data_IF_663861520729
#
_entry.id   IF_663861520729
#
_cell.length_a   1.000
_cell.length_b   1.000
_cell.length_c   1.000
_cell.angle_alpha   90.00
_cell.angle_beta   90.00
_cell.angle_gamma   90.00
#
_symmetry.space_group_name_H-M   'P 1'
#
loop_
_entity.id
_entity.type
_entity.pdbx_description
1 polymer ?
#
# COMPACT_ATOMS: atom_id res chain seq x y z
N UNK A 1 14.79 -21.83 -61.52
CA UNK A 1 13.21 -21.59 -62.08
C UNK A 1 12.27 -22.84 -61.63
N UNK A 2 11.41 -22.54 -59.99
CA UNK A 2 10.53 -23.36 -59.99
C UNK A 2 10.06 -22.35 -59.48
N UNK A 3 8.85 -21.43 -58.87
CA UNK A 3 7.85 -21.05 -58.26
C UNK A 3 7.24 -21.70 -57.50
N UNK A 4 7.34 -21.46 -55.89
CA UNK A 4 5.99 -22.11 -54.94
C UNK A 4 5.48 -20.58 -54.70
N UNK A 5 3.97 -20.58 -55.30
CA UNK A 5 3.12 -19.93 -54.81
C UNK A 5 2.74 -20.12 -53.07
N UNK A 6 2.93 -19.31 -52.06
CA UNK A 6 2.25 -19.72 -50.99
C UNK A 6 0.93 -18.74 -50.99
N UNK A 7 -0.32 -19.48 -50.86
CA UNK A 7 -1.30 -18.72 -51.04
C UNK A 7 -1.77 -18.20 -48.93
N UNK A 8 -1.96 -17.02 -49.75
CA UNK A 8 -2.74 -16.03 -48.32
C UNK A 8 -3.82 -16.30 -48.65
N UNK A 9 -4.58 -17.28 -47.52
CA UNK A 9 -5.51 -17.21 -47.37
C UNK A 9 -5.97 -16.54 -45.96
N UNK A 10 -6.54 -15.20 -46.81
CA UNK A 10 -7.27 -14.07 -45.66
C UNK A 10 -8.13 -14.77 -44.74
N UNK A 11 -8.00 -14.59 -43.69
CA UNK A 11 -8.65 -14.76 -42.31
C UNK A 11 -8.69 -13.34 -41.47
N UNK A 12 -10.14 -12.63 -42.27
CA UNK A 12 -10.53 -11.26 -41.89
C UNK A 12 -10.76 -11.35 -40.38
N UNK A 13 -9.89 -10.85 -39.03
CA UNK A 13 -9.66 -10.71 -38.08
C UNK A 13 -10.93 -9.22 -38.75
N UNK A 14 -12.04 -9.33 -37.98
CA UNK A 14 -12.66 -8.35 -37.41
C UNK A 14 -12.24 -7.89 -36.08
N UNK A 15 -11.59 -6.24 -35.97
CA UNK A 15 -11.32 -5.66 -34.76
C UNK A 15 -12.14 -6.04 -34.03
N UNK A 16 -12.12 -6.52 -33.29
CA UNK A 16 -13.34 -6.42 -31.76
C UNK A 16 -13.02 -5.24 -31.37
N UNK A 17 -13.63 -4.07 -31.13
CA UNK A 17 -13.37 -3.09 -30.06
C UNK A 17 -13.73 -3.82 -28.79
N UNK A 18 -12.55 -4.03 -27.95
CA UNK A 18 -12.61 -4.59 -26.65
C UNK A 18 -13.48 -3.78 -26.06
N UNK A 19 -15.27 -4.18 -25.94
CA UNK A 19 -16.02 -3.54 -24.79
C UNK A 19 -15.58 -3.14 -23.42
N UNK A 20 -15.94 -1.60 -23.57
CA UNK A 20 -15.15 -1.45 -22.16
C UNK A 20 -16.35 -1.96 -21.17
N UNK A 21 -15.89 -2.74 -20.09
CA UNK A 21 -16.28 -3.14 -18.85
C UNK A 21 -17.87 -2.22 -18.16
N UNK A 22 -18.77 -2.10 -18.40
CA UNK A 22 -19.89 -1.59 -17.58
C UNK A 22 -20.20 -1.27 -16.71
N UNK A 23 -18.70 0.12 -15.98
CA UNK A 23 -18.65 0.05 -15.05
C UNK A 23 -19.61 0.63 -13.80
N UNK A 24 -20.71 1.14 -15.24
CA UNK A 24 -22.64 1.49 -14.42
C UNK A 24 -23.65 0.61 -13.46
N UNK A 25 -23.06 -0.59 -13.85
CA UNK A 25 -24.40 -1.89 -13.81
C UNK A 25 -23.45 -2.40 -12.12
N UNK A 26 -22.11 -2.23 -11.97
CA UNK A 26 -21.70 -2.80 -10.63
C UNK A 26 -21.33 -2.24 -9.39
N UNK A 27 -22.44 -0.81 -9.56
CA UNK A 27 -22.09 -0.17 -8.07
C UNK A 27 -24.11 0.24 -7.94
N UNK A 28 -24.68 -0.44 -7.52
CA UNK A 28 -25.98 0.34 -6.46
C UNK A 28 -25.58 0.86 -5.28
N UNK A 29 -24.29 0.75 -4.83
CA UNK A 29 -23.85 1.97 -4.18
C UNK A 29 -23.75 3.36 -4.43
N UNK A 30 -24.05 3.88 -4.04
CA UNK A 30 -24.41 5.97 -4.28
C UNK A 30 -23.25 6.24 -5.09
N UNK A 31 -23.11 6.97 -6.24
CA UNK A 31 -22.35 7.48 -6.75
C UNK A 31 -21.73 8.86 -5.99
N UNK A 32 -20.77 8.65 -5.74
CA UNK A 32 -20.48 9.92 -4.34
C UNK A 32 -20.70 11.50 -5.20
N UNK A 33 -21.16 12.49 -5.27
CA UNK A 33 -21.78 13.33 -6.12
C UNK A 33 -20.39 14.51 -5.80
N UNK A 34 -19.97 15.31 -6.60
CA UNK A 34 -19.26 15.74 -6.51
C UNK A 34 -19.29 16.80 -5.16
N UNK A 35 -20.11 17.11 -4.84
CA UNK A 35 -20.71 17.84 -3.81
C UNK A 35 -20.63 16.90 -2.07
N UNK A 36 -20.22 15.47 -2.17
CA UNK A 36 -19.68 15.40 -1.40
C UNK A 36 -18.14 15.18 -1.11
N UNK A 37 -16.91 15.52 -2.38
CA UNK A 37 -16.26 15.76 -2.06
C UNK A 37 -15.66 17.11 -1.64
N UNK A 38 -17.53 17.80 -1.39
CA UNK A 38 -16.98 19.55 -0.84
C UNK A 38 -17.44 19.35 0.59
N UNK A 39 -18.10 18.22 0.74
CA UNK A 39 -18.71 18.01 2.49
C UNK A 39 -17.20 17.69 3.40
N UNK A 40 -16.50 16.72 2.84
CA UNK A 40 -15.17 16.31 4.09
C UNK A 40 -14.32 17.62 3.86
N UNK A 41 -14.89 18.24 3.42
CA UNK A 41 -13.81 20.09 3.20
C UNK A 41 -14.13 21.12 4.05
N UNK A 42 -15.27 20.68 4.63
CA UNK A 42 -16.18 22.12 5.87
C UNK A 42 -15.51 21.68 7.36
N UNK A 43 -14.67 20.04 8.09
CA UNK A 43 -14.66 20.21 9.51
C UNK A 43 -13.30 20.91 9.55
N UNK A 44 -13.17 22.00 10.48
CA UNK A 44 -11.58 21.99 11.39
C UNK A 44 -11.66 21.19 11.63
N UNK A 45 -10.59 20.35 11.26
CA UNK A 45 -9.90 18.99 11.25
C UNK A 45 -8.39 19.21 11.85
N UNK A 46 -8.36 19.39 13.16
CA UNK A 46 -6.79 19.27 13.71
C UNK A 46 -7.00 18.23 13.77
N UNK A 47 -5.44 18.38 12.84
CA UNK A 47 -3.91 17.42 12.83
C UNK A 47 -3.75 17.32 13.83
N UNK A 48 -3.13 15.63 13.94
CA UNK A 48 -2.43 15.49 15.83
C UNK A 48 -0.79 16.72 15.23
N UNK A 49 -0.54 17.30 16.00
CA UNK A 49 0.86 17.83 15.80
C UNK A 49 1.77 16.59 15.64
N UNK A 50 3.06 16.48 15.13
CA UNK A 50 3.88 15.67 15.38
C UNK A 50 4.54 15.49 16.83
N UNK A 51 4.82 16.60 17.33
CA UNK A 51 4.91 16.48 18.65
C UNK A 51 3.90 16.07 19.77
N UNK A 52 2.85 16.29 19.57
CA UNK A 52 1.39 15.45 19.95
C UNK A 52 1.42 13.97 20.26
N UNK A 53 1.86 13.66 18.77
CA UNK A 53 2.08 12.48 18.38
C UNK A 53 2.88 11.33 18.95
N UNK A 54 3.79 12.06 18.98
CA UNK A 54 5.48 11.57 19.49
C UNK A 54 5.34 11.52 21.01
N UNK A 55 4.66 12.25 21.88
CA UNK A 55 4.73 12.48 23.78
C UNK A 55 3.42 11.46 23.92
N UNK A 56 2.14 11.36 22.95
CA UNK A 56 1.79 10.50 23.38
C UNK A 56 2.26 9.18 22.94
N UNK A 57 2.48 9.02 21.87
CA UNK A 57 2.54 7.63 20.89
C UNK A 57 1.15 7.61 20.23
N UNK A 58 0.31 8.48 20.31
CA UNK A 58 -0.88 8.36 19.55
C UNK A 58 -1.17 9.77 18.79
N UNK A 59 -2.40 9.38 17.68
CA UNK A 59 -3.23 10.08 17.06
C UNK A 59 -4.44 10.40 17.43
N UNK A 60 -4.89 11.30 18.49
CA UNK A 60 -6.44 11.17 19.31
C UNK A 60 -5.89 10.11 19.77
N UNK A 61 -7.07 9.61 19.56
CA UNK A 61 -7.64 8.05 20.89
C UNK A 61 -6.74 6.63 20.13
N UNK A 62 -5.85 7.03 18.72
CA UNK A 62 -5.67 5.64 18.40
C UNK A 62 -4.12 6.40 18.15
N UNK A 63 -3.35 4.38 18.36
CA UNK A 63 -2.00 4.28 18.27
C UNK A 63 -1.72 3.64 19.94
N UNK A 64 -0.53 4.09 20.59
CA UNK A 64 -0.21 3.55 21.60
C UNK A 64 0.62 2.68 21.44
N UNK A 65 1.25 1.96 22.51
CA UNK A 65 2.32 0.80 22.80
C UNK A 65 1.51 -0.33 23.73
N UNK A 66 0.80 -1.07 22.98
CA UNK A 66 0.44 -2.21 23.15
C UNK A 66 0.68 -3.72 23.16
N UNK A 67 1.97 -3.78 23.47
CA UNK A 67 3.00 -4.78 23.81
C UNK A 67 3.36 -5.45 25.03
N UNK A 68 3.87 -6.88 25.18
CA UNK A 68 4.53 -7.27 26.39
C UNK A 68 6.03 -6.21 26.71
N UNK A 69 5.94 -6.43 28.11
CA UNK A 69 6.70 -5.11 28.33
C UNK A 69 8.87 -4.99 28.04
N UNK A 70 8.62 -6.98 27.56
CA UNK A 70 9.70 -7.17 27.23
C UNK A 70 10.09 -6.56 26.12
N UNK A 71 9.27 -5.98 25.17
CA UNK A 71 9.31 -4.62 23.92
C UNK A 71 9.77 -3.27 24.13
N UNK A 72 9.28 -3.00 25.11
CA UNK A 72 9.43 -1.62 25.61
C UNK A 72 10.64 -1.18 25.45
N UNK A 73 11.88 -1.31 25.86
CA UNK A 73 13.25 -0.81 26.23
C UNK A 73 13.26 -1.07 24.07
N UNK A 74 13.59 -1.56 23.41
CA UNK A 74 13.46 -1.83 22.01
C UNK A 74 12.66 -0.88 21.53
N UNK A 75 11.57 -0.44 22.00
CA UNK A 75 10.94 0.26 21.31
C UNK A 75 11.09 1.88 21.77
N UNK A 76 11.92 1.83 22.90
CA UNK A 76 12.15 3.03 23.63
C UNK A 76 13.48 3.56 22.70
N UNK A 77 14.41 2.79 22.66
CA UNK A 77 15.60 2.62 21.91
C UNK A 77 15.24 3.16 20.49
N UNK A 78 14.25 2.58 19.74
CA UNK A 78 13.94 2.77 18.47
C UNK A 78 12.94 4.25 18.11
N UNK A 79 12.46 5.00 19.00
CA UNK A 79 11.79 6.18 19.22
C UNK A 79 12.78 7.50 18.93
N UNK A 80 13.41 7.26 20.45
CA UNK A 80 15.28 7.82 20.40
C UNK A 80 16.07 7.73 19.38
N UNK A 81 16.12 6.85 18.62
CA UNK A 81 16.93 6.36 17.11
C UNK A 81 16.75 6.98 16.62
N UNK A 82 15.33 7.12 15.96
CA UNK A 82 14.48 7.66 15.31
C UNK A 82 14.29 9.07 15.38
N UNK A 83 13.86 9.45 16.76
CA UNK A 83 14.11 11.26 16.63
C UNK A 83 15.35 11.84 16.38
N UNK A 84 16.55 11.11 16.55
CA UNK A 84 17.52 11.44 16.20
C UNK A 84 17.93 11.65 15.10
N UNK A 85 17.90 10.42 14.61
CA UNK A 85 17.98 10.55 12.75
C UNK A 85 16.73 11.79 12.18
N UNK A 86 15.92 11.84 12.71
CA UNK A 86 14.78 12.86 12.07
C UNK A 86 15.43 14.32 11.89
N UNK A 87 16.64 14.79 12.76
CA UNK A 87 17.18 15.50 12.99
C UNK A 87 18.75 15.44 12.14
N UNK A 88 18.97 14.26 12.13
CA UNK A 88 20.13 14.42 11.59
C UNK A 88 20.46 14.74 10.02
N UNK A 89 21.13 15.64 9.45
CA UNK A 89 21.22 15.95 7.98
C UNK A 89 21.72 14.75 7.49
N UNK A 90 22.79 14.32 7.99
CA UNK A 90 23.36 13.20 7.56
C UNK A 90 22.96 12.01 7.14
N UNK A 91 21.88 11.66 7.77
CA UNK A 91 21.42 10.81 8.20
C UNK A 91 19.97 10.63 6.60
N UNK A 92 19.55 11.69 6.56
CA UNK A 92 18.55 12.24 5.20
C UNK A 92 19.82 12.51 3.90
N UNK A 93 21.03 12.95 3.99
CA UNK A 93 21.56 12.85 2.96
C UNK A 93 22.35 11.22 2.35
N UNK A 94 22.02 10.51 3.10
CA UNK A 94 22.42 8.96 2.86
C UNK A 94 21.26 8.41 2.46
N UNK A 95 20.32 8.24 3.07
CA UNK A 95 19.00 7.75 2.45
C UNK A 95 18.71 8.39 0.95
N UNK A 96 18.71 9.53 1.08
CA UNK A 96 18.40 10.18 -0.33
C UNK A 96 19.20 10.09 -1.14
N UNK A 97 20.58 9.75 -0.87
CA UNK A 97 21.66 9.23 -1.89
C UNK A 97 21.28 7.78 -2.31
N UNK A 98 20.43 6.82 -1.52
CA UNK A 98 20.43 5.81 -1.88
C UNK A 98 18.98 5.71 -2.45
N UNK A 99 17.82 6.63 -2.21
CA UNK A 99 16.84 6.74 -3.09
C UNK A 99 16.78 7.12 -4.40
N UNK A 100 17.86 7.72 -4.41
CA UNK A 100 18.28 8.42 -5.73
C UNK A 100 18.94 7.27 -6.70
N UNK A 101 19.88 7.06 -6.38
CA UNK A 101 21.21 6.03 -7.14
C UNK A 101 20.97 5.01 -6.95
N UNK A 102 20.28 4.14 -5.86
CA UNK A 102 19.46 2.96 -5.63
C UNK A 102 18.44 2.33 -6.03
N UNK A 103 17.66 3.28 -5.64
CA UNK A 103 15.98 2.96 -5.71
C UNK A 103 15.47 3.52 -6.84
N UNK A 104 16.49 4.90 -7.65
CA UNK A 104 15.56 5.09 -8.75
C UNK A 104 14.98 6.40 -8.43
N UNK A 105 14.69 7.30 -7.53
CA UNK A 105 13.71 8.17 -7.14
C UNK A 105 14.37 9.37 -7.75
N UNK A 106 13.23 10.66 -7.91
CA UNK A 106 11.90 10.65 -8.03
C UNK A 106 11.58 9.42 -9.11
N UNK A 107 10.68 9.10 -8.41
CA UNK A 107 9.49 8.02 -9.22
C UNK A 107 8.40 8.95 -10.43
N UNK A 108 8.54 8.79 -11.47
CA UNK A 108 7.76 9.76 -12.34
C UNK A 108 6.19 9.90 -12.09
N UNK A 109 5.67 11.16 -12.41
CA UNK A 109 3.84 11.59 -12.42
C UNK A 109 3.81 11.10 -13.89
N UNK A 110 3.05 10.25 -14.20
CA UNK A 110 2.48 9.24 -15.72
C UNK A 110 1.20 10.28 -15.73
N UNK A 111 0.94 10.76 -16.47
CA UNK A 111 -0.67 10.97 -16.71
C UNK A 111 -1.29 9.88 -17.80
N UNK A 112 -2.22 9.39 -17.60
CA UNK A 112 -2.68 7.80 -18.13
C UNK A 112 -4.61 8.92 -18.93
N UNK A 113 -3.61 9.01 -20.01
CA UNK A 113 -4.88 9.86 -21.41
C UNK A 113 -6.19 8.86 -21.44
N UNK A 114 -5.74 7.55 -21.84
CA UNK A 114 -6.64 6.51 -22.23
C UNK A 114 -7.70 6.21 -20.94
N UNK A 115 -7.02 6.34 -19.26
CA UNK A 115 -7.93 6.07 -18.47
C UNK A 115 -8.59 7.41 -18.16
N UNK A 116 -8.07 8.49 -17.88
CA UNK A 116 -8.27 10.14 -17.94
C UNK A 116 -9.85 9.97 -19.10
N UNK A 117 -10.02 9.80 -20.28
CA UNK A 117 -11.07 9.43 -20.87
C UNK A 117 -11.97 8.64 -20.80
N UNK A 118 -11.87 7.49 -19.86
CA UNK A 118 -12.80 6.71 -19.35
C UNK A 118 -13.39 7.54 -18.40
N UNK A 119 -12.61 8.40 -17.23
CA UNK A 119 -13.26 9.12 -16.12
C UNK A 119 -14.47 10.30 -16.24
N UNK A 120 -13.64 11.05 -17.32
CA UNK A 120 -14.65 11.90 -17.56
C UNK A 120 -13.58 12.75 -18.60
N UNK A 121 -14.53 13.68 -19.87
CA UNK A 121 -13.43 14.66 -20.78
C UNK A 121 -13.48 15.48 -19.84
N UNK A 122 -11.71 16.04 -20.04
CA UNK A 122 -11.18 16.82 -19.61
C UNK A 122 -10.79 16.56 -18.37
N UNK A 123 -10.83 15.31 -17.91
CA UNK A 123 -9.85 15.17 -16.48
C UNK A 123 -8.93 15.02 -16.12
N UNK A 124 -7.74 14.94 -15.55
CA UNK A 124 -6.44 14.46 -16.05
C UNK A 124 -6.25 13.60 -14.68
N UNK A 125 -6.27 12.11 -15.30
CA UNK A 125 -5.66 11.09 -14.23
C UNK A 125 -3.61 10.86 -14.10
N UNK A 126 -3.79 11.36 -13.39
CA UNK A 126 -2.09 11.15 -13.25
C UNK A 126 -1.50 9.99 -12.02
N UNK A 127 -0.78 8.90 -12.53
CA UNK A 127 -0.21 7.92 -11.68
C UNK A 127 1.05 8.26 -11.09
N UNK A 128 1.07 7.76 -9.67
CA UNK A 128 2.47 8.33 -9.11
C UNK A 128 2.87 7.00 -8.89
N UNK A 129 4.13 6.81 -10.25
CA UNK A 129 4.63 5.61 -10.59
C UNK A 129 5.71 4.81 -9.36
N UNK A 130 4.77 4.44 -8.38
CA UNK A 130 5.82 3.59 -7.10
C UNK A 130 6.48 2.15 -7.46
N UNK A 131 5.69 1.98 -8.66
CA UNK A 131 5.42 0.77 -9.61
C UNK A 131 6.98 0.66 -10.33
N UNK A 132 7.79 1.49 -10.50
CA UNK A 132 9.46 1.67 -10.95
C UNK A 132 10.06 1.69 -10.21
N UNK A 133 9.95 1.49 -8.77
CA UNK A 133 10.83 1.63 -7.95
C UNK A 133 12.03 0.17 -7.88
N UNK A 134 13.19 0.17 -7.69
CA UNK A 134 13.93 -1.05 -7.09
C UNK A 134 12.71 -1.87 -6.50
N UNK A 135 12.91 -3.05 -6.61
CA UNK A 135 12.36 -4.23 -6.26
C UNK A 135 10.38 -4.17 -6.91
N UNK A 136 10.31 -2.79 -7.33
CA UNK A 136 8.77 -2.55 -8.00
C UNK A 136 7.68 -2.72 -7.21
N UNK A 137 7.91 -1.76 -5.61
CA UNK A 137 6.74 -0.80 -5.10
C UNK A 137 7.70 -0.13 -4.30
N UNK A 138 5.93 0.74 -3.59
CA UNK A 138 6.96 1.54 -2.39
C UNK A 138 6.86 0.90 -1.43
N UNK A 139 7.41 -0.70 -1.11
CA UNK A 139 7.82 -1.00 0.17
C UNK A 139 9.49 -0.46 0.36
N UNK A 140 10.34 -0.53 -0.62
CA UNK A 140 11.96 -0.09 -0.61
C UNK A 140 11.90 1.15 0.17
N UNK A 141 11.28 2.24 0.07
CA UNK A 141 11.77 3.27 0.77
C UNK A 141 11.45 3.41 2.22
N UNK A 142 10.64 2.34 2.87
CA UNK A 142 10.41 1.87 4.36
C UNK A 142 11.91 1.60 4.86
N UNK A 143 11.89 0.28 4.01
CA UNK A 143 13.07 -0.55 4.10
C UNK A 143 14.25 -0.13 4.52
N UNK A 144 15.02 0.61 3.16
CA UNK A 144 16.33 1.58 3.52
C UNK A 144 16.14 2.18 4.78
N UNK A 145 14.86 2.93 5.01
CA UNK A 145 15.47 3.92 6.04
C UNK A 145 15.25 3.57 7.55
N UNK A 146 14.13 2.23 8.23
CA UNK A 146 14.61 1.23 8.55
C UNK A 146 15.83 0.55 8.97
N UNK A 147 16.78 0.07 7.94
CA UNK A 147 17.67 -1.09 7.56
C UNK A 147 18.81 0.48 8.42
N UNK A 148 18.71 1.50 8.10
CA UNK A 148 19.59 2.50 8.42
C UNK A 148 19.41 2.38 9.46
N UNK A 149 18.30 2.81 10.36
CA UNK A 149 18.15 2.98 11.76
C UNK A 149 18.48 1.41 12.52
N UNK A 150 18.35 0.46 11.92
CA UNK A 150 19.02 -0.91 12.54
C UNK A 150 20.92 -0.85 12.35
N UNK A 151 21.26 -0.32 11.31
CA UNK A 151 22.88 -0.36 11.43
C UNK A 151 22.83 0.95 12.52
N UNK A 152 21.88 1.73 12.64
CA UNK A 152 22.87 2.67 13.83
C UNK A 152 22.24 2.37 15.02
N UNK A 153 21.48 1.21 15.51
CA UNK A 153 21.61 0.60 16.72
C UNK A 153 22.20 -0.34 16.37
N UNK A 154 23.42 -0.54 16.07
CA UNK A 154 24.16 -2.31 15.86
C UNK A 154 23.55 -3.37 15.72
N UNK A 155 22.33 -3.29 15.23
CA UNK A 155 21.68 -4.71 14.88
C UNK A 155 22.06 -5.22 13.65
N UNK A 156 22.63 -6.40 13.55
CA UNK A 156 23.28 -7.39 12.77
C UNK A 156 22.07 -8.28 12.26
N UNK A 157 21.03 -8.72 12.85
CA UNK A 157 19.68 -9.29 12.56
C UNK A 157 18.82 -8.85 12.30
N UNK A 158 18.09 -8.67 11.30
CA UNK A 158 16.43 -8.55 10.59
C UNK A 158 15.65 -9.44 10.14
N UNK A 159 14.75 -9.22 11.36
CA UNK A 159 13.42 -9.87 10.50
C UNK A 159 12.32 -9.26 10.04
N UNK A 160 11.08 -9.50 9.77
CA UNK A 160 9.97 -9.09 8.53
C UNK A 160 9.31 -9.81 8.37
N UNK A 161 7.67 -9.62 8.48
CA UNK A 161 6.81 -10.46 7.70
C UNK A 161 6.28 -9.90 6.66
N UNK A 162 5.50 -11.02 5.66
CA UNK A 162 5.18 -10.51 4.34
C UNK A 162 4.01 -11.54 4.20
N UNK A 163 3.15 -10.86 2.78
CA UNK A 163 1.87 -11.60 2.41
C UNK A 163 1.90 -11.43 0.95
N UNK A 164 1.93 -10.54 -0.03
CA UNK A 164 2.05 -10.57 -1.14
C UNK A 164 3.87 -10.82 -1.41
N UNK A 165 4.66 -10.67 -0.87
CA UNK A 165 5.83 -10.75 -1.07
C UNK A 165 6.59 -9.41 -1.02
N UNK A 166 6.38 -8.51 -1.43
CA UNK A 166 6.89 -7.36 -1.57
C UNK A 166 7.83 -6.87 -0.89
N UNK A 167 6.97 -6.45 0.90
CA UNK A 167 7.50 -6.29 2.10
C UNK A 167 9.11 -7.58 2.45
N UNK A 168 8.59 -8.34 1.74
CA UNK A 168 10.01 -9.45 2.01
C UNK A 168 10.84 -9.32 1.40
N UNK A 169 10.67 -8.91 0.05
CA UNK A 169 11.65 -9.02 -1.24
C UNK A 169 12.50 -7.61 -0.89
N UNK A 170 11.76 -6.47 -0.45
CA UNK A 170 12.52 -5.11 -0.49
C UNK A 170 13.10 -5.50 0.50
N UNK A 171 12.80 -5.78 1.96
CA UNK A 171 13.94 -6.17 3.20
C UNK A 171 14.86 -7.24 2.68
N UNK A 172 14.50 -8.48 2.55
CA UNK A 172 15.71 -9.12 1.99
C UNK A 172 16.91 -8.48 0.84
N UNK A 173 16.06 -7.30 0.18
CA UNK A 173 17.66 -6.48 -0.53
C UNK A 173 18.10 -5.98 0.05
N UNK A 174 17.34 -4.82 0.90
CA UNK A 174 18.24 -4.14 2.02
C UNK A 174 19.12 -4.45 2.73
N UNK A 175 18.79 -5.95 3.20
CA UNK A 175 19.72 -6.88 4.12
C UNK A 175 21.09 -7.41 3.27
N UNK A 176 20.88 -7.47 2.13
CA UNK A 176 21.90 -8.28 1.08
C UNK A 176 22.79 -6.87 0.81
N UNK A 177 22.08 -5.49 0.32
CA UNK A 177 23.24 -4.55 0.38
C UNK A 177 24.10 -3.91 1.55
N UNK A 178 23.17 -4.36 2.63
CA UNK A 178 24.19 -3.46 3.76
C UNK A 178 24.59 -5.32 4.95
N UNK A 179 24.49 -6.16 4.27
CA UNK A 179 25.60 -7.30 4.76
C UNK A 179 24.91 -7.77 5.56
N UNK A 180 23.56 -7.60 6.07
CA UNK A 180 22.60 -7.97 7.22
C UNK A 180 22.01 -9.35 7.34
N UNK A 181 21.87 -10.02 8.29
CA UNK A 181 21.26 -11.31 8.33
C UNK A 181 19.87 -10.70 8.26
N UNK A 182 19.23 -11.81 7.54
CA UNK A 182 17.65 -11.36 7.17
C UNK A 182 17.01 -12.78 7.33
N UNK A 183 15.75 -12.57 7.82
CA UNK A 183 14.54 -13.69 7.99
C UNK A 183 13.67 -13.24 8.18
N UNK A 184 12.92 -13.85 7.23
CA UNK A 184 11.29 -13.53 6.90
C UNK A 184 9.89 -14.37 7.05
N UNK A 185 9.28 -13.88 7.82
CA UNK A 185 7.48 -14.93 7.72
C UNK A 185 6.94 -14.35 6.94
N UNK A 186 6.57 -15.62 6.85
CA UNK A 186 5.70 -15.97 5.49
C UNK A 186 4.69 -16.77 5.89
N UNK A 187 3.20 -16.66 5.24
CA UNK A 187 2.26 -17.78 5.53
C UNK A 187 2.24 -18.51 4.62
N UNK A 188 1.95 -19.78 5.03
CA UNK A 188 2.04 -20.80 3.97
C UNK A 188 1.22 -20.81 2.41
N UNK A 189 0.34 -20.78 2.64
CA UNK A 189 -0.71 -20.10 1.71
C UNK A 189 -0.38 -19.08 0.54
N UNK A 190 -0.05 -17.84 1.47
CA UNK A 190 1.19 -16.50 0.77
C UNK A 190 1.83 -17.29 -0.06
N UNK A 191 2.97 -18.57 0.24
CA UNK A 191 4.28 -19.28 -0.34
C UNK A 191 3.97 -19.53 -1.27
N UNK A 192 2.87 -20.54 -1.52
CA UNK A 192 2.48 -21.04 -2.78
C UNK A 192 1.96 -20.07 -3.33
N UNK A 193 0.96 -18.90 -3.49
CA UNK A 193 0.38 -18.13 -3.87
C UNK A 193 1.69 -17.37 -4.82
N UNK A 194 2.74 -16.90 -3.88
CA UNK A 194 3.79 -16.33 -4.28
C UNK A 194 5.23 -16.63 -4.64
N UNK A 195 4.98 -17.71 -4.94
CA UNK A 195 6.14 -18.66 -4.72
C UNK A 195 7.66 -17.91 -6.04
N UNK A 196 7.12 -16.75 -6.44
CA UNK A 196 8.40 -16.30 -7.39
C UNK A 196 8.95 -15.46 -6.12
N UNK A 197 8.35 -14.63 -5.32
CA UNK A 197 8.86 -13.96 -4.30
C UNK A 197 9.92 -14.07 -3.15
N UNK A 198 9.29 -15.79 -3.28
CA UNK A 198 9.78 -16.38 -2.05
C UNK A 198 11.14 -17.06 -2.70
N UNK A 199 11.50 -16.71 -3.98
CA UNK A 199 12.58 -17.44 -4.68
C UNK A 199 13.18 -16.65 -4.96
N UNK A 200 12.99 -14.95 -5.18
CA UNK A 200 13.63 -13.85 -5.04
C UNK A 200 14.28 -13.37 -3.40
N UNK A 201 13.31 -13.96 -2.55
CA UNK A 201 13.97 -13.56 -1.13
C UNK A 201 15.26 -14.30 -0.88
N UNK A 202 15.00 -15.66 -1.25
CA UNK A 202 16.43 -16.44 -1.14
C UNK A 202 17.69 -16.44 -2.16
N UNK A 203 17.02 -16.05 -3.40
CA UNK A 203 18.60 -15.89 -3.90
C UNK A 203 19.08 -14.60 -3.41
N UNK A 204 18.43 -13.80 -2.70
CA UNK A 204 19.13 -12.21 -2.19
C UNK A 204 20.05 -13.37 -0.50
N UNK A 205 19.54 -14.65 0.06
CA UNK A 205 20.17 -14.96 0.57
C UNK A 205 19.61 -14.89 2.18
N UNK A 206 17.79 -14.18 2.32
CA UNK A 206 17.33 -14.05 3.15
C UNK A 206 16.72 -15.90 3.23
N UNK A 207 16.20 -16.22 4.59
CA UNK A 207 15.64 -17.29 5.32
C UNK A 207 14.15 -16.89 5.49
N UNK A 208 13.46 -17.87 4.37
CA UNK A 208 12.25 -17.35 4.19
C UNK A 208 11.67 -18.54 5.19
N UNK A 209 10.94 -18.15 6.07
CA UNK A 209 9.98 -19.51 7.11
C UNK A 209 8.79 -19.25 7.04
N UNK A 210 8.42 -20.42 6.38
CA UNK A 210 6.76 -20.61 6.91
C UNK A 210 5.95 -20.83 7.77
N UNK A 211 5.19 -19.61 7.59
CA UNK A 211 4.22 -19.92 9.07
C UNK A 211 2.90 -21.09 8.60
N UNK A 212 2.70 -22.17 9.21
CA UNK A 212 1.51 -22.81 9.29
C UNK A 212 0.69 -22.71 10.18
N UNK A 213 0.65 -22.38 11.41
CA UNK A 213 -0.49 -21.42 12.16
C UNK A 213 -1.54 -20.86 11.50
N UNK A 214 -2.52 -21.47 12.27
CA UNK A 214 -3.53 -20.06 12.06
C UNK A 214 -4.54 -20.06 10.40
N UNK A 215 -5.03 -18.90 9.81
CA UNK A 215 -5.27 -18.69 8.44
C UNK A 215 -3.80 -19.09 7.67
N UNK A 216 -2.44 -19.05 7.98
CA UNK A 216 -1.63 -19.10 6.94
C UNK A 216 -1.46 -18.42 6.50
N UNK A 217 -1.78 -16.85 6.46
CA UNK A 217 -1.61 -15.80 6.25
C UNK A 217 -0.74 -14.36 6.46
N UNK A 218 -0.63 -13.05 6.24
CA UNK A 218 0.08 -12.43 6.78
C UNK A 218 0.00 -11.99 7.85
N UNK A 219 -1.70 -12.21 8.58
CA UNK A 219 -1.67 -11.88 10.09
C UNK A 219 -0.82 -13.16 10.90
N UNK A 220 -0.41 -14.47 10.83
CA UNK A 220 -0.28 -15.77 11.34
C UNK A 220 1.10 -14.87 11.03
N UNK A 221 2.03 -14.50 10.40
CA UNK A 221 3.42 -14.35 9.67
C UNK A 221 3.63 -13.32 10.79
N UNK A 222 3.46 -12.10 10.72
CA UNK A 222 3.29 -11.09 11.80
C UNK A 222 3.48 -11.27 13.38
N UNK A 223 2.88 -12.51 14.17
CA UNK A 223 2.39 -13.32 14.78
C UNK A 223 3.59 -13.65 15.66
N UNK A 224 4.36 -14.61 14.35
CA UNK A 224 5.51 -14.94 14.42
C UNK A 224 6.75 -14.40 14.27
N UNK A 225 6.84 -13.31 13.33
CA UNK A 225 7.81 -12.17 13.75
C UNK A 225 7.97 -11.33 14.98
N UNK A 226 6.83 -11.36 15.28
CA UNK A 226 6.37 -10.60 16.46
C UNK A 226 7.07 -11.46 17.71
N UNK A 227 6.49 -12.67 17.86
CA UNK A 227 7.25 -13.54 18.70
C UNK A 227 8.96 -13.54 19.19
N UNK A 228 9.65 -13.99 17.24
CA UNK A 228 10.64 -13.93 16.86
C UNK A 228 11.44 -12.35 17.90
N UNK A 229 10.58 -11.68 17.29
CA UNK A 229 11.48 -10.37 17.90
C UNK A 229 11.45 -10.30 19.37
N UNK A 230 10.55 -10.55 20.30
CA UNK A 230 10.70 -10.89 21.73
C UNK A 230 12.18 -11.81 22.16
N UNK A 231 11.91 -12.83 21.44
CA UNK A 231 12.96 -13.67 21.95
C UNK A 231 14.51 -13.19 21.62
N UNK A 232 14.82 -12.71 20.71
CA UNK A 232 16.00 -12.31 19.91
C UNK A 232 16.45 -10.40 20.17
N UNK A 233 15.61 -9.68 20.91
CA UNK A 233 15.24 -8.37 21.15
C UNK A 233 16.70 -7.68 21.16
N UNK A 234 17.58 -8.21 21.78
CA UNK A 234 18.67 -7.65 21.84
C UNK A 234 19.79 -7.28 20.22
N UNK A 235 19.70 -8.39 19.92
CA UNK A 235 20.99 -8.44 18.43
C UNK A 235 19.46 -8.44 17.27
N UNK A 236 18.55 -8.24 17.11
CA UNK A 236 17.42 -8.00 15.85
C UNK A 236 16.73 -6.80 16.14
N UNK A 237 16.72 -6.54 14.51
CA UNK A 237 15.88 -5.32 14.49
C UNK A 237 14.10 -5.78 13.75
N UNK A 238 13.21 -5.70 13.97
CA UNK A 238 11.95 -6.11 13.46
C UNK A 238 11.46 -4.96 12.24
N UNK A 239 12.03 -5.22 10.87
CA UNK A 239 11.36 -4.02 10.14
C UNK A 239 10.25 -4.66 10.04
N UNK A 240 9.13 -3.95 9.77
CA UNK A 240 7.44 -3.62 10.13
C UNK A 240 7.34 -3.03 8.86
N UNK A 241 6.18 -4.18 7.84
CA UNK A 241 6.10 -3.50 6.52
C UNK A 241 4.72 -2.50 6.27
N UNK A 242 4.35 -2.27 7.40
CA UNK A 242 3.33 -0.87 7.08
C UNK A 242 3.50 0.29 8.44
N UNK A 243 2.17 1.58 8.36
CA UNK A 243 2.08 2.07 9.23
C UNK A 243 1.25 1.85 10.11
N UNK A 244 1.51 0.43 10.58
CA UNK A 244 0.49 -0.16 12.11
C UNK A 244 1.43 -0.52 12.75
N UNK A 245 1.32 -1.32 14.14
CA UNK A 245 2.01 -1.47 15.01
C UNK A 245 2.22 -0.59 15.89
N UNK A 246 3.21 -1.21 16.96
CA UNK A 246 3.01 -0.20 18.40
C UNK A 246 3.75 1.01 18.17
N UNK A 247 3.99 2.14 18.44
CA UNK A 247 4.77 3.58 18.38
C UNK A 247 5.97 3.30 18.95
N UNK A 248 7.33 3.44 18.02
CA UNK A 248 6.96 4.54 16.97
C UNK A 248 7.06 4.12 15.66
N UNK A 249 6.30 2.95 15.16
CA UNK A 249 6.56 2.21 13.73
C UNK A 249 5.67 3.07 13.35
N UNK A 250 4.22 3.26 13.77
CA UNK A 250 3.54 3.78 12.47
C UNK A 250 4.00 5.21 11.60
N UNK A 251 4.91 5.96 12.69
CA UNK A 251 5.39 7.01 12.54
C UNK A 251 6.61 7.16 11.84
N UNK A 252 7.44 6.03 11.77
CA UNK A 252 8.72 5.90 11.22
C UNK A 252 8.25 5.76 9.81
N UNK A 253 7.09 4.71 9.36
CA UNK A 253 7.02 4.18 8.32
C UNK A 253 6.36 5.07 7.52
N UNK A 254 5.73 5.85 8.19
CA UNK A 254 4.75 7.82 7.45
C UNK A 254 6.16 7.94 7.12
N UNK A 255 7.03 8.68 7.81
CA UNK A 255 7.91 9.78 7.72
C UNK A 255 8.84 9.13 6.58
N UNK A 256 9.45 7.70 6.46
CA UNK A 256 10.20 7.24 5.42
C UNK A 256 9.33 7.20 4.17
N UNK A 257 7.60 6.59 4.30
CA UNK A 257 6.90 6.96 2.60
C UNK A 257 6.87 8.14 2.28
N UNK A 258 6.91 9.61 3.19
CA UNK A 258 6.60 10.51 2.71
C UNK A 258 7.36 11.52 1.82
N UNK A 259 8.33 10.89 1.30
CA UNK A 259 8.99 10.59 -0.12
C UNK A 259 8.06 11.02 -0.93
N UNK A 260 6.95 10.02 -1.20
CA UNK A 260 5.86 9.90 -2.33
C UNK A 260 5.02 10.95 -2.09
N UNK A 261 4.48 11.36 -1.62
CA UNK A 261 3.77 12.76 -1.20
C UNK A 261 4.52 13.91 -1.85
N UNK A 262 5.73 14.34 -1.26
CA UNK A 262 7.02 15.16 -1.18
C UNK A 262 6.45 15.22 -3.17
N UNK A 263 7.50 14.11 -3.59
CA UNK A 263 7.69 14.33 -5.18
C UNK A 263 6.01 14.56 -5.71
N UNK A 264 5.21 13.89 -5.21
CA UNK A 264 4.07 13.62 -5.93
C UNK A 264 3.27 15.29 -5.87
N UNK A 265 3.55 16.19 -5.10
CA UNK A 265 3.18 17.64 -4.46
C UNK A 265 4.26 18.38 -5.93
N UNK A 266 5.20 18.15 -5.75
CA UNK A 266 6.28 19.19 -6.36
C UNK A 266 5.98 18.87 -8.20
N UNK A 267 5.64 17.35 -8.53
CA UNK A 267 5.59 17.35 -9.76
C UNK A 267 4.42 17.76 -10.02
N UNK A 268 2.93 17.70 -9.36
CA UNK A 268 1.79 18.12 -9.58
C UNK A 268 2.00 19.57 -10.13
N UNK A 269 2.31 20.64 -8.96
CA UNK A 269 2.78 21.51 -8.86
C UNK A 269 3.43 22.45 -10.24
N UNK A 270 4.42 21.65 -10.75
CA UNK A 270 5.19 21.87 -11.68
C UNK A 270 4.35 21.80 -13.07
N UNK A 271 3.76 20.62 -12.84
CA UNK A 271 3.37 20.21 -14.21
C UNK A 271 1.71 20.94 -14.50
N UNK A 272 0.78 20.88 -13.58
CA UNK A 272 -0.22 21.60 -14.06
C UNK A 272 -0.83 23.26 -13.25
N UNK A 273 0.19 23.71 -12.17
CA UNK A 273 0.58 24.98 -11.46
C UNK A 273 -0.72 24.94 -10.36
N UNK A 274 -1.41 23.90 -9.93
CA UNK A 274 -2.42 23.69 -9.19
C UNK A 274 -2.01 22.34 -8.28
N UNK A 275 -2.28 22.91 -7.41
CA UNK A 275 -2.92 21.41 -6.27
C UNK A 275 -4.23 20.08 -6.87
N UNK A 276 -3.88 18.64 -6.67
CA UNK A 276 -4.68 17.50 -7.13
C UNK A 276 -6.06 18.05 -6.32
N UNK A 277 -7.51 17.87 -7.04
CA UNK A 277 -8.65 17.62 -6.65
C UNK A 277 -8.79 16.89 -5.61
N UNK A 278 -8.26 15.23 -5.76
CA UNK A 278 -8.32 14.07 -5.33
C UNK A 278 -6.77 13.82 -5.29
N UNK A 279 -6.93 12.97 -4.23
CA UNK A 279 -5.67 11.66 -4.18
C UNK A 279 -6.45 10.61 -3.62
N UNK A 280 -6.14 8.99 -4.38
CA UNK A 280 -5.79 8.34 -4.30
C UNK A 280 -5.25 7.41 -3.84
N UNK A 281 -5.46 6.07 -3.07
CA UNK A 281 -4.39 5.38 -2.68
C UNK A 281 -4.91 4.16 -2.21
N UNK A 282 -5.02 3.04 -2.60
CA UNK A 282 -5.40 1.18 -1.55
C UNK A 282 -4.71 1.72 -0.32
N UNK A 283 -5.89 1.11 0.97
CA UNK A 283 -5.29 1.08 1.87
C UNK A 283 -5.60 -0.69 2.89
N UNK A 284 -4.34 -1.23 2.56
CA UNK A 284 -4.18 -2.55 3.86
C UNK A 284 -3.94 -2.08 4.88
N UNK A 285 -2.74 -2.24 5.27
CA UNK A 285 -1.96 -1.94 6.29
C UNK A 285 -1.68 -0.67 6.52
N UNK A 286 -1.87 0.65 5.24
CA UNK A 286 -1.82 1.97 5.06
C UNK A 286 -0.46 2.78 4.41
N UNK A 287 0.53 2.04 4.20
CA UNK A 287 1.54 3.16 4.18
C UNK A 287 2.24 3.60 2.96
N UNK A 288 1.37 3.01 1.96
CA UNK A 288 1.53 3.90 0.78
C UNK A 288 0.71 5.11 0.66
N UNK A 289 -0.78 4.76 1.53
CA UNK A 289 -1.88 5.62 1.35
C UNK A 289 -1.18 7.09 2.28
N UNK A 290 -0.81 6.56 3.56
CA UNK A 290 -0.17 7.89 4.55
C UNK A 290 0.77 8.45 3.78
N UNK A 291 2.18 7.43 3.23
CA UNK A 291 3.13 7.87 1.84
C UNK A 291 2.56 9.38 0.98
N UNK A 292 1.63 9.13 0.35
CA UNK A 292 1.03 10.14 -0.60
C UNK A 292 -0.06 11.21 0.13
N UNK A 293 -0.42 10.69 0.86
CA UNK A 293 -1.05 11.66 1.57
C UNK A 293 -0.67 12.73 2.48
N UNK A 294 0.15 12.52 2.87
CA UNK A 294 1.62 13.25 4.03
C UNK A 294 1.54 14.74 3.49
N UNK A 295 1.80 14.67 2.33
CA UNK A 295 2.26 16.03 2.04
C UNK A 295 0.95 16.65 1.03
N UNK A 296 -0.38 16.39 1.87
CA UNK A 296 -1.67 16.98 1.65
C UNK A 296 -2.59 17.21 2.67
N UNK A 297 -2.50 16.53 3.20
CA UNK A 297 -3.27 16.70 5.19
C UNK A 297 -3.86 17.97 4.97
N UNK A 298 -2.88 18.97 5.04
CA UNK A 298 -2.82 20.50 5.43
C UNK A 298 -4.24 20.98 4.09
N UNK A 299 -4.34 20.61 3.21
CA UNK A 299 -4.77 21.20 1.83
C UNK A 299 -5.92 20.97 2.07
N UNK A 300 -7.17 21.30 2.85
CA UNK A 300 -8.46 21.37 2.91
C UNK A 300 -9.28 21.38 1.73
N UNK A 301 -8.93 21.52 0.72
CA UNK A 301 -9.35 21.64 -0.89
C UNK A 301 -8.87 20.72 -1.58
N UNK A 302 -7.87 19.85 -0.96
CA UNK A 302 -7.66 18.22 -1.86
C UNK A 302 -8.67 17.19 -1.02
N UNK A 303 -9.56 16.38 -1.45
CA UNK A 303 -10.06 15.35 -1.31
C UNK A 303 -9.26 14.16 -1.07
N UNK A 304 -8.86 13.49 -0.06
CA UNK A 304 -7.83 12.39 0.05
C UNK A 304 -9.06 11.23 0.11
N UNK A 305 -8.90 9.97 -0.54
CA UNK A 305 -9.73 8.73 -0.56
C UNK A 305 -8.86 7.48 -0.51
N UNK A 306 -8.55 6.79 0.41
CA UNK A 306 -8.41 5.52 0.98
C UNK A 306 -9.47 4.49 0.55
N UNK A 307 -8.84 3.24 -0.08
CA UNK A 307 -9.47 2.41 -0.67
C UNK A 307 -9.00 1.22 -0.30
N UNK A 308 -9.96 0.56 0.78
CA UNK A 308 -10.03 -1.05 1.24
C UNK A 308 -10.32 -1.81 0.35
N UNK A 309 -10.30 -3.19 0.79
CA UNK A 309 -10.95 -4.38 -0.37
C UNK A 309 -11.80 -4.88 0.64
N UNK A 310 -12.96 -5.03 -0.07
CA UNK A 310 -13.81 -5.48 -0.13
C UNK A 310 -14.27 -6.84 -0.36
N UNK A 311 -13.59 -7.53 -0.71
CA UNK A 311 -13.16 -9.13 -1.13
C UNK A 311 -14.58 -9.34 -1.88
N UNK A 312 -15.20 -10.38 -1.61
CA UNK A 312 -16.45 -10.88 -2.26
C UNK A 312 -17.72 -9.68 -2.40
N UNK A 313 -17.26 -9.08 -1.27
CA UNK A 313 -18.59 -8.09 -0.82
C UNK A 313 -18.54 -7.63 0.48
N UNK A 314 -18.69 -6.44 0.71
CA UNK A 314 -19.27 -6.07 2.82
C UNK A 314 -20.06 -6.97 2.80
N UNK A 315 -21.22 -7.41 2.12
CA UNK A 315 -22.43 -7.65 3.08
C UNK A 315 -21.80 -9.31 3.02
N UNK A 316 -20.76 -10.02 2.60
CA UNK A 316 -20.73 -11.82 2.85
C UNK A 316 -19.64 -11.58 4.04
N UNK A 317 -19.44 -10.71 4.87
CA UNK A 317 -18.19 -11.02 5.79
C UNK A 317 -16.83 -11.64 5.53
N UNK A 318 -16.66 -12.09 4.12
CA UNK A 318 -15.05 -11.74 3.91
C UNK A 318 -14.75 -10.89 2.18
N UNK A 319 -14.40 -10.25 3.83
CA UNK A 319 -13.45 -8.74 2.89
C UNK A 319 -12.39 -8.18 3.83
N UNK A 320 -11.76 -6.89 3.89
CA UNK A 320 -10.33 -6.63 4.48
C UNK A 320 -10.85 -5.22 4.86
N UNK A 321 -11.82 -4.57 4.70
CA UNK A 321 -12.63 -3.01 4.54
C UNK A 321 -12.41 -3.10 6.15
N UNK A 322 -11.41 -2.76 6.91
CA UNK A 322 -11.06 -3.13 8.35
C UNK A 322 -11.41 -1.14 8.97
N UNK A 323 -11.36 -0.24 8.19
CA UNK A 323 -11.80 1.06 8.52
C UNK A 323 -13.20 1.15 8.31
N UNK A 324 -14.14 0.22 7.23
CA UNK A 324 -15.27 0.42 6.47
C UNK A 324 -16.60 -0.44 7.73
N UNK A 325 -16.00 -1.24 8.29
CA UNK A 325 -16.92 -2.52 8.53
C UNK A 325 -16.20 -3.07 9.96
N UNK A 326 -15.11 -2.70 10.41
CA UNK A 326 -14.19 -2.84 11.73
C UNK A 326 -14.80 -1.60 12.30
N UNK A 327 -14.27 -2.60 13.78
CA UNK A 327 -15.05 -1.11 15.06
C UNK A 327 -13.05 -1.08 15.67
N UNK A 328 -13.50 0.03 16.85
CA UNK A 328 -11.62 0.53 17.31
C UNK A 328 -11.36 -1.02 18.79
N UNK A 329 -10.46 -1.71 18.64
CA UNK A 329 -9.78 -2.15 19.55
C UNK A 329 -8.25 -2.48 19.18
N UNK A 330 -7.51 -3.42 20.07
CA UNK A 330 -6.23 -3.32 20.43
C UNK A 330 -5.93 -4.46 19.21
N UNK A 331 -4.96 -4.19 18.56
CA UNK A 331 -4.45 -5.40 17.45
C UNK A 331 -2.69 -5.22 16.76
N UNK A 332 -2.15 -6.09 16.87
CA UNK A 332 -0.55 -5.76 16.81
C UNK A 332 0.09 -5.07 17.29
N UNK A 333 -0.33 -4.35 18.65
CA UNK A 333 0.38 -3.67 18.89
C UNK A 333 0.26 -1.99 19.75
N UNK A 334 -0.95 -1.95 18.81
CA UNK A 334 -1.65 -0.55 18.62
C UNK A 334 -3.45 -0.53 18.97
N UNK A 335 -3.63 0.41 19.37
CA UNK A 335 -5.31 0.66 19.42
C UNK A 335 -5.44 1.31 17.91
N UNK A 336 -6.74 0.21 17.33
CA UNK A 336 -6.63 0.74 16.02
C UNK A 336 -8.53 0.11 15.20
N UNK A 337 -8.41 0.96 14.15
CA UNK A 337 -9.46 -0.22 13.70
C UNK A 337 -9.09 -1.38 13.21
N UNK A 338 -10.24 -2.45 13.57
CA UNK A 338 -9.44 -3.92 12.93
C UNK A 338 -10.88 -4.67 12.79
N UNK A 339 -11.20 -5.56 12.22
CA UNK A 339 -12.17 -6.56 11.73
C UNK A 339 -12.38 -7.57 13.23
N UNK A 340 -13.48 -7.27 13.89
CA UNK A 340 -13.53 -8.49 15.22
C UNK A 340 -14.95 -8.78 15.17
N UNK A 341 -15.51 -9.72 15.89
CA UNK A 341 -16.84 -10.08 16.33
C UNK A 341 -16.83 -9.52 18.13
N UNK A 342 -18.16 -9.62 17.94
CA UNK A 342 -18.73 -9.51 19.12
C UNK A 342 -18.05 -9.32 21.07
N UNK A 343 -17.25 -10.40 20.68
CA UNK A 343 -16.16 -11.18 21.89
C UNK A 343 -15.13 -10.31 21.84
N UNK A 344 -14.67 -9.39 20.74
CA UNK A 344 -13.39 -9.16 20.46
C UNK A 344 -12.44 -9.43 19.67
N UNK A 345 -12.83 -11.26 19.56
CA UNK A 345 -11.90 -12.29 18.49
C UNK A 345 -11.61 -11.71 17.04
N UNK A 346 -10.40 -11.51 16.72
CA UNK A 346 -9.90 -11.04 14.94
C UNK A 346 -10.56 -12.24 14.38
N UNK A 347 -11.30 -11.28 13.39
CA UNK A 347 -12.03 -11.99 12.27
C UNK A 347 -11.22 -12.08 11.38
N UNK A 348 -10.87 -13.01 10.53
CA UNK A 348 -10.39 -13.70 9.08
C UNK A 348 -10.79 -12.55 8.18
N UNK A 349 -9.37 -11.80 7.50
CA UNK A 349 -9.30 -11.20 6.87
C UNK A 349 -9.70 -12.12 4.86
N UNK A 350 -10.19 -11.33 4.07
CA UNK A 350 -10.44 -11.80 2.80
C UNK A 350 -10.36 -10.68 1.76
N UNK A 351 -8.91 -11.12 1.01
CA UNK A 351 -8.93 -10.14 -0.50
C UNK A 351 -8.64 -10.96 -1.66
N UNK A 352 -8.37 -10.94 -2.72
CA UNK A 352 -7.85 -11.76 -3.72
C UNK A 352 -6.47 -11.01 -3.99
N UNK A 353 -5.94 -9.64 -3.25
CA UNK A 353 -5.04 -9.06 -2.94
C UNK A 353 -3.95 -9.25 -2.05
N UNK A 354 -3.35 -10.59 -1.72
CA UNK A 354 -2.65 -10.62 -0.77
C UNK A 354 -2.17 -9.45 0.56
N UNK A 355 -1.85 -8.03 -0.43
CA UNK A 355 -1.08 -6.80 0.47
C UNK A 355 -2.42 -6.04 0.89
N UNK A 356 -3.58 -6.46 1.07
CA UNK A 356 -4.75 -6.33 1.40
C UNK A 356 -5.41 -6.69 2.11
N UNK A 357 -4.88 -8.08 2.38
CA UNK A 357 -5.93 -8.94 3.24
C UNK A 357 -5.00 -9.19 4.92
N UNK A 358 -5.57 -7.91 4.95
CA UNK A 358 -5.43 -8.10 6.60
C UNK A 358 -6.15 -6.88 7.58
N UNK A 359 -6.83 -7.36 8.56
CA UNK A 359 -7.81 -7.06 9.50
C UNK A 359 -7.68 -6.53 10.47
N UNK A 360 -6.83 -5.75 10.49
CA UNK A 360 -6.37 -4.63 10.74
C UNK A 360 -6.14 -3.18 9.90
N UNK A 361 -5.82 -1.98 10.16
CA UNK A 361 -5.32 -0.60 9.32
C UNK A 361 -4.51 0.21 10.75
N UNK A 362 -3.99 1.43 9.98
CA UNK A 362 -3.05 2.41 10.90
C UNK A 362 -3.69 3.08 11.31
N UNK A 363 -2.78 3.72 12.90
CA UNK A 363 -4.01 4.27 13.75
C UNK A 363 -4.23 5.53 13.38
N UNK A 364 -2.73 6.03 12.46
CA UNK A 364 -3.28 7.01 11.84
C UNK A 364 -4.26 7.53 10.78
N UNK A 365 -4.26 6.37 9.57
CA UNK A 365 -5.93 6.39 9.45
C UNK A 365 -7.06 6.13 10.54
N UNK A 366 -6.97 5.65 11.10
CA UNK A 366 -8.66 5.31 12.12
C UNK A 366 -8.81 7.15 12.56
N UNK A 367 -7.82 7.56 12.61
CA UNK A 367 -7.77 8.97 13.31
C UNK A 367 -8.09 9.83 11.93
N UNK A 368 -7.66 9.85 10.70
CA UNK A 368 -7.97 10.51 10.09
C UNK A 368 -9.72 10.27 9.15
N UNK A 369 -10.27 9.19 9.33
CA UNK A 369 -11.34 8.89 9.38
C UNK A 369 -12.62 9.32 10.03
N UNK A 370 -11.74 9.33 11.70
CA UNK A 370 -12.83 9.58 12.66
C UNK A 370 -13.31 11.10 12.73
N UNK A 371 -11.89 11.77 12.38
CA UNK A 371 -12.01 13.24 12.16
C UNK A 371 -12.23 13.95 10.78
N UNK A 372 -13.25 13.04 9.69
CA UNK A 372 -13.51 13.14 8.32
C UNK A 372 -12.67 13.48 7.48
N UNK A 373 -11.38 13.84 7.87
CA UNK A 373 -10.47 14.39 6.89
C UNK A 373 -9.83 13.33 5.62
N UNK A 374 -10.33 12.26 5.83
CA UNK A 374 -9.83 10.81 4.41
C UNK A 374 -10.95 10.31 4.74
N UNK A 375 -11.44 9.70 3.18
CA UNK A 375 -12.70 9.13 3.22
C UNK A 375 -12.38 7.80 2.87
N UNK A 376 -12.78 6.86 3.35
CA UNK A 376 -12.14 5.55 3.15
C UNK A 376 -13.31 4.82 2.31
N UNK A 377 -13.48 4.24 1.04
CA UNK A 377 -14.03 3.16 0.54
C UNK A 377 -13.77 2.08 -0.13
N UNK A 378 -14.67 1.01 -0.03
CA UNK A 378 -14.48 -0.33 -0.14
C UNK A 378 -14.09 -0.93 -1.76
N UNK A 379 -13.52 -1.49 -2.23
CA UNK A 379 -13.59 -2.15 -3.98
C UNK A 379 -13.82 -3.72 -4.03
N UNK A 380 -14.18 -4.54 -4.52
CA UNK A 380 -14.33 -5.92 -4.69
C UNK A 380 -13.32 -6.70 -5.41
N UNK A 381 -13.39 -7.52 -5.21
CA UNK A 381 -12.13 -8.45 -6.04
C UNK A 381 -12.34 -8.44 -7.15
N UNK A 382 -13.81 -8.77 -7.89
CA UNK A 382 -13.90 -8.36 -9.12
C UNK A 382 -14.26 -7.14 -9.66
N UNK A 383 -14.18 -6.16 -8.90
CA UNK A 383 -13.75 -4.70 -9.78
C UNK A 383 -12.16 -4.53 -9.91
N UNK A 384 -11.77 -4.97 -8.69
CA UNK A 384 -10.00 -4.71 -8.93
C UNK A 384 -9.22 -5.25 -9.92
N UNK A 385 -10.02 -6.54 -10.19
CA UNK A 385 -9.56 -7.84 -11.33
C UNK A 385 -9.85 -7.15 -12.69
N UNK A 386 -10.97 -6.51 -12.69
CA UNK A 386 -11.56 -5.74 -14.26
C UNK A 386 -10.15 -4.33 -13.88
N UNK A 387 -10.21 -3.81 -13.21
CA UNK A 387 -9.70 -2.47 -13.10
C UNK A 387 -8.09 -2.50 -13.49
N UNK A 388 -7.61 -3.88 -12.72
CA UNK A 388 -5.73 -4.58 -13.51
C UNK A 388 -5.70 -4.76 -15.11
N UNK A 389 -6.86 -5.40 -15.53
CA UNK A 389 -7.15 -5.71 -16.76
C UNK A 389 -7.36 -4.35 -17.85
N UNK A 390 -8.06 -3.27 -17.34
CA UNK A 390 -8.56 -2.07 -17.93
C UNK A 390 -6.94 -1.02 -18.19
N UNK A 391 -6.89 -1.02 -16.68
CA UNK A 391 -5.35 0.00 -16.86
C UNK A 391 -4.35 -1.05 -17.70
N UNK A 392 -4.04 -1.77 -17.56
CA UNK A 392 -2.98 -2.92 -18.88
C UNK A 392 -3.55 -2.67 -20.32
N UNK A 393 -4.93 -2.58 -20.08
CA UNK A 393 -5.52 -2.56 -21.85
C UNK A 393 -5.25 -1.14 -22.48
N UNK A 394 -5.47 -0.22 -21.82
CA UNK A 394 -5.74 1.11 -21.85
C UNK A 394 -4.06 2.27 -21.68
N UNK A 395 -3.27 1.23 -20.69
CA UNK A 395 -2.15 2.61 -20.86
C UNK A 395 -0.77 1.75 -20.72
N UNK A 396 -1.06 0.03 -21.30
CA UNK A 396 0.14 -0.76 -21.27
C UNK A 396 0.83 -1.08 -19.80
N UNK A 397 0.33 -0.25 -18.68
CA UNK A 397 0.59 -0.70 -17.52
C UNK A 397 -0.17 -2.08 -16.35
N UNK A 398 0.69 -2.68 -16.27
CA UNK A 398 0.17 -3.82 -15.40
C UNK A 398 -0.18 -3.54 -13.98
N UNK A 399 -0.52 -3.04 -13.20
CA UNK A 399 -0.53 -2.81 -11.51
C UNK A 399 -0.63 -3.97 -10.93
N UNK A 400 -0.44 -3.21 -9.64
CA UNK A 400 -0.37 -4.70 -8.64
C UNK A 400 -1.60 -4.44 -8.45
N UNK A 401 -2.25 -5.91 -7.56
CA UNK A 401 -4.01 -6.05 -7.62
C UNK A 401 -4.01 -5.05 -6.35
N UNK A 402 -3.15 -4.92 -5.67
CA UNK A 402 -3.31 -4.32 -4.72
C UNK A 402 -3.42 -2.55 -5.31
N UNK A 403 -2.91 -2.13 -6.10
CA UNK A 403 -3.29 -0.62 -6.38
C UNK A 403 -4.61 -0.43 -8.14
N UNK A 404 -4.51 -1.87 -8.26
CA UNK A 404 -6.12 -1.36 -8.80
C UNK A 404 -7.29 -1.38 -8.47
N UNK A 405 -7.17 -1.74 -7.17
CA UNK A 405 -8.60 -1.02 -6.23
C UNK A 405 -8.66 0.30 -6.04
N UNK A 406 -7.30 1.41 -5.93
CA UNK A 406 -7.74 2.61 -6.26
C UNK A 406 -8.51 2.98 -7.61
N UNK A 407 -7.68 2.19 -8.41
CA UNK A 407 -7.49 3.11 -9.65
C UNK A 407 -9.32 2.09 -10.16
N UNK A 408 -9.86 0.65 -10.09
CA UNK A 408 -11.14 0.77 -10.02
C UNK A 408 -11.79 1.50 -9.07
N UNK A 409 -12.00 2.16 -8.06
CA UNK A 409 -12.59 3.08 -7.42
C UNK A 409 -12.69 4.82 -8.01
N UNK A 410 -11.60 5.11 -8.70
CA UNK A 410 -11.90 6.08 -9.96
C UNK A 410 -12.79 5.41 -10.97
N UNK A 411 -12.27 4.37 -11.61
CA UNK A 411 -13.36 4.59 -13.11
C UNK A 411 -14.94 4.40 -12.09
N UNK A 412 -15.22 3.47 -11.09
CA UNK A 412 -16.74 3.63 -10.63
C UNK A 412 -17.10 4.78 -10.65
N UNK A 413 -16.49 6.09 -9.94
CA UNK A 413 -16.47 7.39 -9.87
C UNK A 413 -16.64 8.21 -10.80
N UNK A 414 -16.83 7.58 -12.22
CA UNK A 414 -16.95 8.43 -13.98
C UNK A 414 -17.52 9.24 -13.61
N UNK A 415 -17.70 10.53 -13.99
CA UNK A 415 -18.53 11.78 -14.08
C UNK A 415 -18.24 12.17 -12.74
N UNK A 416 -17.59 12.20 -11.76
CA UNK A 416 -17.62 12.98 -10.18
C UNK A 416 -16.70 14.45 -10.47
N UNK A 417 -15.68 14.45 -11.33
CA UNK A 417 -14.66 15.36 -11.75
C UNK A 417 -15.24 16.20 -12.75
N UNK A 418 -14.93 16.97 -12.68
CA UNK A 418 -14.65 18.79 -14.19
C UNK A 418 -13.70 18.56 -14.97
N UNK A 419 -14.13 18.97 -16.00
CA UNK A 419 -12.89 19.43 -16.91
C UNK A 419 -11.67 20.46 -16.35
N UNK A 420 -10.63 19.53 -16.34
CA UNK A 420 -9.12 20.84 -16.29
C UNK A 420 -9.06 19.88 -14.16
N UNK A 421 -10.09 19.07 -13.77
CA UNK A 421 -9.58 18.12 -12.21
C UNK A 421 -8.41 17.22 -12.40
N UNK A 422 -7.84 17.72 -11.50
CA UNK A 422 -6.38 16.53 -11.34
C UNK A 422 -6.66 15.21 -10.57
N UNK A 423 -6.78 14.07 -10.90
CA UNK A 423 -7.11 12.72 -9.96
C UNK A 423 -5.65 12.01 -9.38
N UNK A 424 -4.98 12.40 -9.07
CA UNK A 424 -3.54 11.79 -8.38
C UNK A 424 -3.95 10.10 -7.80
N UNK A 425 -3.60 9.73 -8.72
CA UNK A 425 -3.20 8.11 -8.13
C UNK A 425 -2.18 7.38 -7.89
N UNK A 426 -1.82 6.66 -6.74
CA UNK A 426 -1.01 6.01 -6.09
C UNK A 426 -1.12 4.26 -6.74
N UNK A 427 -0.20 4.77 -7.67
CA UNK A 427 0.17 3.25 -8.46
C UNK A 427 1.47 2.30 -7.46
N UNK A 428 1.31 1.95 -6.40
CA UNK A 428 1.74 1.60 -5.30
C UNK A 428 3.09 0.49 -5.42
N UNK A 429 2.77 -0.48 -6.79
CA UNK A 429 3.24 -1.07 -7.05
C UNK A 429 3.05 -1.84 -8.05
N UNK A 430 4.05 -2.82 -9.26
CA UNK A 430 3.57 -3.52 -10.53
C UNK A 430 2.73 -4.90 -9.86
N UNK A 431 2.39 -5.29 -11.24
CA UNK A 431 1.94 -6.70 -11.05
C UNK A 431 2.41 -7.77 -11.60
N UNK A 432 3.63 -7.74 -11.93
CA UNK A 432 4.18 -8.77 -12.69
C UNK A 432 4.26 -10.39 -11.63
N UNK A 433 4.56 -10.03 -10.04
CA UNK A 433 3.96 -10.87 -9.06
C UNK A 433 2.57 -11.73 -9.13
N UNK A 434 1.50 -10.60 -9.60
CA UNK A 434 -0.09 -11.14 -9.77
C UNK A 434 -0.50 -11.97 -10.71
N UNK A 435 0.42 -12.03 -11.91
CA UNK A 435 0.00 -12.18 -13.62
C UNK A 435 -0.24 -13.66 -13.55
N UNK A 436 0.48 -14.23 -12.71
CA UNK A 436 0.02 -15.63 -12.51
C UNK A 436 -1.47 -16.14 -12.06
N UNK A 437 -1.84 -15.40 -10.91
CA UNK A 437 -3.01 -15.49 -10.32
C UNK A 437 -4.21 -15.14 -10.73
N UNK A 438 -4.09 -14.02 -11.60
CA UNK A 438 -4.51 -13.21 -12.53
C UNK A 438 -5.32 -14.35 -14.14
N UNK A 439 -4.10 -14.77 -14.12
CA UNK A 439 -4.64 -15.91 -15.31
C UNK A 439 -5.37 -16.69 -14.82
N UNK A 440 -4.84 -17.33 -14.16
CA UNK A 440 -5.44 -18.80 -13.01
C UNK A 440 -7.14 -18.57 -13.17
N UNK A 441 -7.46 -17.07 -12.29
CA UNK A 441 -9.01 -16.44 -11.71
C UNK A 441 -9.75 -16.29 -13.01
N UNK A 442 -8.55 -15.68 -13.94
CA UNK A 442 -10.07 -15.02 -15.84
C UNK A 442 -9.82 -16.15 -16.07
N UNK A 443 -9.45 -17.42 -16.40
CA UNK A 443 -9.31 -18.61 -17.17
C UNK A 443 -8.77 -18.32 -18.49
N UNK A 444 -7.73 -17.20 -18.12
CA UNK A 444 -6.66 -17.14 -19.20
C UNK A 444 -5.16 -18.46 -19.25
N UNK A 445 -5.43 -18.90 -18.42
CA UNK A 445 -4.22 -20.00 -17.92
C UNK A 445 -4.97 -21.25 -18.50
N UNK A 446 -4.93 -21.58 -20.37
CA UNK A 446 -5.34 -23.42 -20.06
C UNK A 446 -3.76 -24.23 -20.11
#
# INVERSE_FOLDING_TARGET
MRSVECGIAGQGRSGSSAAVPDWGSVNSARRIPHSAFVLARRSEVRLPSDAGARETGRFGPYGGRYVPETLMAALEELDRVHEAAKRDPAFWAELDGLLKNYVGRPTPLTEAPRLGAQVGAGVVVALKREDLNHTGAHKINNTLGQALLARRMGKRRIIAETGAGQHGVATATVCARFGLECVVYMGEEDMRRQRLNVYRMELMGARVVPVTSGTRTLKDATNEALRDWVTNVTTTHYIIGSVVGPDPFPRIVRDFQSVIGREARAQTLERWGKLPHTVVACVGGGSNAMGIFSAFLADQDVALVGVEAAGEGLESGRHAASLGRGRPGVFHGSLSYLLQNADGQVQPAHSVSAGLDYPGVGPEHAYLKDTGRVLYEAVTDRQALEAFASLSRLEGILPAVESAHAVAWVLAHRGAWRVGDVVLLNLSGRGDKDVAMVAELTGAAT
#
